data_IF_675158116524
#
_entry.id   IF_675158116524
#
_cell.length_a   1.000
_cell.length_b   1.000
_cell.length_c   1.000
_cell.angle_alpha   90.00
_cell.angle_beta   90.00
_cell.angle_gamma   90.00
#
_symmetry.space_group_name_H-M   'P 1'
#
loop_
_entity.id
_entity.type
_entity.pdbx_description
1 polymer ?
#
# COMPACT_ATOMS: atom_id res chain seq x y z
N UNK A 1 -4.61 14.59 -1.32
CA UNK A 1 -5.71 13.80 -1.40
C UNK A 1 -6.02 13.36 -2.96
N UNK A 2 -6.21 12.33 -3.14
CA UNK A 2 -6.57 12.12 -4.47
C UNK A 2 -7.75 11.31 -4.89
N UNK A 3 -8.23 10.50 -6.04
CA UNK A 3 -9.31 10.19 -6.60
C UNK A 3 -8.95 8.23 -6.89
N UNK A 4 -7.90 8.35 -7.34
CA UNK A 4 -7.21 7.41 -7.88
C UNK A 4 -7.97 7.06 -9.71
N UNK A 5 -8.12 8.19 -10.11
CA UNK A 5 -8.78 8.20 -11.33
C UNK A 5 -7.29 9.31 -11.69
N UNK A 6 -6.63 8.22 -13.43
CA UNK A 6 -5.51 9.03 -13.70
C UNK A 6 -6.12 9.90 -14.90
N UNK A 7 -5.34 11.06 -14.99
CA UNK A 7 -5.36 12.07 -15.83
C UNK A 7 -4.50 12.38 -16.98
N UNK A 8 -3.46 11.58 -16.35
CA UNK A 8 -2.77 11.78 -17.64
C UNK A 8 -1.27 10.66 -17.60
N UNK A 9 -1.12 10.11 -18.78
CA UNK A 9 0.00 9.27 -18.95
C UNK A 9 1.50 10.22 -19.09
N UNK A 10 2.09 10.37 -18.06
CA UNK A 10 3.40 10.95 -18.51
C UNK A 10 4.54 10.36 -18.21
N UNK A 11 5.95 10.80 -18.21
CA UNK A 11 7.31 10.26 -18.18
C UNK A 11 8.30 11.05 -17.05
N UNK A 12 8.93 10.47 -16.72
CA UNK A 12 10.34 10.80 -16.14
C UNK A 12 11.35 11.63 -16.96
N UNK A 13 11.70 13.28 -16.96
CA UNK A 13 12.57 13.28 -17.97
C UNK A 13 14.02 13.32 -17.54
N UNK A 14 13.79 13.90 -16.19
CA UNK A 14 15.17 13.79 -15.51
C UNK A 14 15.82 13.27 -13.95
N UNK A 15 16.32 12.37 -13.49
CA UNK A 15 16.39 12.28 -11.97
C UNK A 15 18.19 12.31 -11.59
N UNK A 16 18.03 13.38 -10.73
CA UNK A 16 19.37 13.89 -10.33
C UNK A 16 18.82 13.21 -8.50
N UNK A 17 20.08 12.31 -8.44
CA UNK A 17 20.24 11.79 -7.25
C UNK A 17 21.25 12.65 -5.88
N UNK A 18 20.44 12.56 -5.03
CA UNK A 18 21.87 13.07 -3.83
C UNK A 18 22.11 12.19 -2.73
N UNK A 19 22.66 12.05 -1.71
CA UNK A 19 22.54 11.41 -0.62
C UNK A 19 21.56 10.33 -0.18
N UNK A 20 20.55 11.33 -0.01
CA UNK A 20 19.31 10.97 1.06
C UNK A 20 18.22 11.44 0.41
N UNK A 21 18.24 11.99 -1.24
CA UNK A 21 16.99 12.45 -1.52
C UNK A 21 17.26 12.40 -3.13
N UNK A 22 15.77 12.00 -3.99
CA UNK A 22 16.34 12.33 -5.67
C UNK A 22 15.76 13.97 -6.13
N UNK A 23 15.73 14.71 -6.74
CA UNK A 23 15.39 15.34 -7.46
C UNK A 23 14.64 14.76 -8.96
N UNK A 24 13.19 14.79 -9.17
CA UNK A 24 12.78 14.33 -10.46
C UNK A 24 12.09 15.68 -11.34
N UNK A 25 12.43 15.43 -12.27
CA UNK A 25 11.55 16.27 -13.48
C UNK A 25 10.73 15.24 -14.19
N UNK A 26 9.36 15.57 -14.49
CA UNK A 26 8.55 14.48 -14.83
C UNK A 26 7.51 15.48 -16.11
N UNK A 27 7.38 14.84 -16.95
CA UNK A 27 6.59 15.22 -17.96
C UNK A 27 5.30 14.91 -17.63
N UNK A 28 4.34 16.08 -18.31
CA UNK A 28 2.79 16.05 -17.22
C UNK A 28 2.33 17.15 -18.15
N UNK A 29 1.94 17.71 -19.33
CA UNK A 29 1.24 19.03 -19.93
C UNK A 29 0.08 18.98 -19.45
N UNK A 30 -0.70 18.07 -19.06
CA UNK A 30 -1.85 18.04 -18.45
C UNK A 30 -1.93 18.65 -17.14
N UNK A 31 -1.56 17.65 -16.27
CA UNK A 31 -1.27 18.12 -14.66
C UNK A 31 -0.77 19.29 -14.50
N UNK A 32 0.41 19.64 -14.74
CA UNK A 32 0.98 21.42 -15.03
C UNK A 32 0.07 22.32 -15.11
N UNK A 33 -1.16 22.11 -16.05
CA UNK A 33 -1.84 22.95 -16.37
C UNK A 33 -2.52 23.48 -15.26
N UNK A 34 -2.43 24.56 -14.71
CA UNK A 34 -3.11 25.10 -12.71
C UNK A 34 -2.65 24.67 -12.18
N UNK A 35 -1.33 23.74 -12.12
CA UNK A 35 -0.43 23.51 -11.24
C UNK A 35 0.32 24.98 -10.17
N UNK A 36 0.84 25.17 -9.26
CA UNK A 36 1.91 25.72 -8.76
C UNK A 36 2.97 25.58 -7.79
N UNK A 37 3.60 25.97 -7.09
CA UNK A 37 4.69 25.74 -6.30
C UNK A 37 3.99 25.26 -5.29
N UNK A 38 4.31 24.09 -4.41
CA UNK A 38 3.56 23.73 -2.91
C UNK A 38 1.99 22.94 -3.72
N UNK A 39 1.38 22.61 -4.64
CA UNK A 39 0.43 21.87 -5.41
C UNK A 39 0.69 20.45 -4.99
N UNK A 40 0.06 19.33 -4.75
CA UNK A 40 0.50 17.81 -4.74
C UNK A 40 0.28 17.30 -6.21
N UNK A 41 1.00 16.45 -6.95
CA UNK A 41 0.57 15.95 -7.96
C UNK A 41 1.11 14.17 -7.42
N UNK A 42 0.37 12.96 -8.10
CA UNK A 42 0.30 11.70 -7.47
C UNK A 42 0.76 11.65 -8.93
N UNK A 43 2.18 10.67 -8.42
CA UNK A 43 3.13 9.87 -9.84
C UNK A 43 3.05 8.90 -9.25
N UNK A 44 2.46 7.88 -10.06
CA UNK A 44 2.51 6.22 -9.62
C UNK A 44 1.63 5.96 -8.42
N UNK A 45 1.03 6.61 -7.69
CA UNK A 45 0.61 6.74 -6.46
C UNK A 45 1.47 7.83 -5.47
N UNK A 46 2.44 7.99 -5.62
CA UNK A 46 3.24 8.96 -4.91
C UNK A 46 2.77 9.98 -4.50
N UNK A 47 2.52 10.82 -3.94
CA UNK A 47 2.09 12.30 -3.65
C UNK A 47 3.42 13.23 -3.53
N UNK A 48 3.66 13.69 -4.57
CA UNK A 48 4.83 15.00 -4.71
C UNK A 48 4.35 16.17 -4.47
N UNK A 49 5.16 16.84 -3.82
CA UNK A 49 5.27 18.10 -3.89
C UNK A 49 5.69 19.22 -5.07
N UNK A 50 5.01 19.70 -6.10
CA UNK A 50 5.63 20.70 -6.91
C UNK A 50 6.35 22.09 -6.30
N UNK A 51 7.98 21.48 -7.03
CA UNK A 51 8.83 22.40 -6.22
C UNK A 51 9.21 23.68 -7.81
N UNK A 52 9.59 23.11 -8.75
CA UNK A 52 9.46 23.77 -10.08
C UNK A 52 8.32 23.66 -11.02
N UNK A 53 7.96 24.14 -11.95
CA UNK A 53 7.10 23.75 -13.16
C UNK A 53 7.20 24.76 -14.72
N UNK A 54 7.50 24.06 -15.85
CA UNK A 54 7.20 24.59 -16.93
C UNK A 54 6.07 24.52 -17.70
N UNK A 55 5.70 24.83 -18.57
CA UNK A 55 4.54 24.22 -19.49
C UNK A 55 3.70 22.94 -19.21
N UNK A 56 4.98 22.23 -19.75
CA UNK A 56 4.99 20.59 -19.84
C UNK A 56 5.85 19.95 -18.70
N UNK A 57 6.63 20.02 -17.60
CA UNK A 57 6.83 19.41 -16.76
C UNK A 57 6.73 20.36 -15.33
N UNK A 58 7.07 19.24 -14.34
CA UNK A 58 7.43 20.07 -12.84
C UNK A 58 8.37 19.46 -12.58
N UNK A 59 8.84 19.94 -11.59
CA UNK A 59 10.42 18.68 -10.34
C UNK A 59 9.85 18.44 -9.38
N UNK A 60 10.09 17.47 -8.26
CA UNK A 60 9.31 17.08 -7.04
C UNK A 60 11.36 16.27 -6.65
N UNK A 61 10.83 17.17 -5.25
CA UNK A 61 12.31 16.15 -4.48
C UNK A 61 11.50 15.30 -3.56
N UNK A 62 12.31 14.06 -3.71
CA UNK A 62 11.90 13.04 -3.36
C UNK A 62 12.68 12.33 -2.16
N UNK A 63 12.30 12.09 -0.96
CA UNK A 63 13.27 11.64 -0.19
C UNK A 63 13.53 10.27 -0.06
N UNK A 64 14.53 10.13 0.42
CA UNK A 64 15.28 8.26 0.71
C UNK A 64 14.15 7.77 0.99
N UNK A 65 13.13 7.84 2.27
CA UNK A 65 12.50 6.88 2.51
C UNK A 65 11.06 6.58 1.47
N UNK A 66 10.43 7.70 0.63
CA UNK A 66 9.63 7.32 -0.04
C UNK A 66 9.96 6.16 -1.47
N UNK A 67 11.41 6.47 -1.69
CA UNK A 67 11.94 6.01 -2.93
C UNK A 67 11.93 4.56 -2.32
N UNK A 68 12.39 4.21 -0.87
CA UNK A 68 12.80 3.26 -0.42
C UNK A 68 11.48 2.40 -0.71
N UNK A 69 10.12 2.84 -0.17
CA UNK A 69 8.94 2.15 -0.02
C UNK A 69 8.55 2.37 -1.39
N UNK A 70 8.38 2.62 -2.14
CA UNK A 70 7.80 2.56 -3.50
C UNK A 70 8.47 2.57 -5.07
N UNK A 71 7.87 1.72 -5.90
CA UNK A 71 8.78 1.79 -7.49
C UNK A 71 9.38 2.79 -7.57
N UNK A 72 9.46 4.01 -7.20
CA UNK A 72 10.22 4.79 -8.04
C UNK A 72 11.97 4.97 -7.80
N UNK A 73 11.89 3.99 -6.57
CA UNK A 73 13.58 3.74 -6.49
C UNK A 73 14.11 3.07 -7.50
N UNK A 74 13.59 2.10 -9.07
CA UNK A 74 13.75 1.64 -10.05
C UNK A 74 13.87 2.46 -11.19
N UNK A 75 13.08 3.38 -11.01
CA UNK A 75 12.80 4.11 -12.22
C UNK A 75 13.51 4.84 -12.99
N UNK A 76 13.56 5.19 -13.98
CA UNK A 76 14.92 5.48 -14.78
C UNK A 76 14.14 6.86 -16.04
N UNK A 77 14.94 7.20 -16.33
CA UNK A 77 14.73 8.48 -17.63
C UNK A 77 13.67 7.92 -18.77
N UNK A 78 12.98 8.33 -19.19
CA UNK A 78 12.07 7.54 -19.66
C UNK A 78 10.95 6.72 -19.45
N UNK A 79 10.94 6.46 -17.99
CA UNK A 79 10.29 5.73 -17.19
C UNK A 79 8.50 6.22 -17.36
N UNK A 80 7.45 5.20 -17.71
CA UNK A 80 5.81 6.24 -17.70
C UNK A 80 5.52 5.86 -16.68
N UNK A 81 4.83 7.20 -16.34
CA UNK A 81 4.31 7.18 -14.89
C UNK A 81 2.91 7.61 -14.99
N UNK A 82 1.89 7.10 -13.83
CA UNK A 82 0.67 7.63 -13.73
C UNK A 82 0.80 8.94 -13.54
N UNK A 83 -0.44 9.62 -14.22
CA UNK A 83 -0.37 11.18 -13.31
C UNK A 83 -1.66 11.84 -12.28
N UNK A 84 -1.89 12.20 -11.35
CA UNK A 84 -2.80 13.09 -11.26
C UNK A 84 -3.10 14.03 -9.92
N UNK A 85 -3.56 14.96 -10.52
CA UNK A 85 -3.81 16.05 -9.98
C UNK A 85 -4.39 15.92 -8.19
N UNK A 86 -4.43 17.12 -7.41
CA UNK A 86 -4.79 17.13 -6.07
C UNK A 86 -5.96 17.37 -6.40
N UNK A 87 -7.49 16.61 -5.64
CA UNK A 87 -8.26 16.45 -5.88
C UNK A 87 -9.06 17.87 -5.55
N UNK A 88 -10.05 18.58 -6.38
CA UNK A 88 -11.04 19.75 -5.95
C UNK A 88 -11.56 19.64 -4.63
N UNK A 89 -11.42 20.73 -3.80
CA UNK A 89 -12.62 20.84 -2.81
C UNK A 89 -14.24 20.79 -3.76
N UNK A 90 -15.54 20.03 -3.49
CA UNK A 90 -16.04 20.08 -3.98
C UNK A 90 -16.56 19.46 -5.80
N UNK A 91 -15.28 18.78 -6.03
CA UNK A 91 -14.81 18.12 -7.21
C UNK A 91 -16.00 16.55 -6.95
N UNK A 92 -15.99 15.88 -8.01
CA UNK A 92 -16.40 14.32 -7.67
C UNK A 92 -15.55 13.29 -6.78
N UNK A 93 -15.56 12.73 -6.49
CA UNK A 93 -14.99 11.42 -5.34
C UNK A 93 -14.86 10.15 -7.02
N UNK A 94 -14.37 10.00 -7.91
CA UNK A 94 -14.23 8.95 -9.26
C UNK A 94 -14.11 7.61 -8.84
N UNK A 95 -13.17 7.46 -7.62
CA UNK A 95 -12.82 6.23 -7.69
C UNK A 95 -12.85 5.97 -5.74
N UNK A 96 -11.82 6.30 -5.01
CA UNK A 96 -11.87 6.19 -3.78
C UNK A 96 -11.22 7.28 -2.61
N UNK A 97 -11.03 7.37 -1.22
CA UNK A 97 -10.22 8.43 -0.69
C UNK A 97 -8.56 7.30 -1.14
N UNK A 98 -7.75 8.27 -1.95
CA UNK A 98 -6.16 8.24 -2.34
C UNK A 98 -5.73 9.01 -2.02
N UNK A 99 -4.63 8.85 -1.11
CA UNK A 99 -3.63 9.80 -0.16
C UNK A 99 -2.71 10.31 -0.97
N UNK A 100 -2.35 9.11 -1.73
CA UNK A 100 -0.83 8.98 -1.96
C UNK A 100 0.10 8.80 -1.46
N UNK A 101 0.11 7.98 -0.39
CA UNK A 101 1.06 7.31 1.04
C UNK A 101 1.30 5.93 0.53
N UNK A 102 2.07 5.46 -0.08
CA UNK A 102 2.67 4.36 -0.65
C UNK A 102 2.54 3.17 0.56
N UNK A 103 2.16 1.85 1.02
CA UNK A 103 2.08 1.08 1.87
C UNK A 103 3.14 -0.33 2.02
N UNK A 104 3.02 -0.55 0.49
CA UNK A 104 4.40 -1.41 0.06
C UNK A 104 4.14 -1.31 -1.69
N UNK A 105 4.84 -2.82 -1.66
CA UNK A 105 5.17 -2.76 -3.25
C UNK A 105 4.24 -4.42 -3.43
N UNK A 106 3.77 -4.22 -4.62
CA UNK A 106 3.17 -5.70 -4.63
C UNK A 106 4.06 -6.15 -6.34
N UNK A 107 4.18 -7.14 -6.77
CA UNK A 107 4.79 -7.72 -7.94
C UNK A 107 3.53 -8.72 -8.43
N UNK A 108 4.01 -8.76 -10.04
CA UNK A 108 2.61 -9.24 -11.02
C UNK A 108 2.80 -10.83 -10.74
N UNK A 109 2.18 -11.81 -10.35
CA UNK A 109 1.97 -13.05 -10.44
C UNK A 109 1.36 -13.42 -11.40
N UNK A 110 0.29 -13.22 -12.15
CA UNK A 110 -0.13 -13.73 -13.20
C UNK A 110 -1.16 -12.46 -13.96
N UNK A 111 -1.05 -12.55 -15.23
CA UNK A 111 -1.56 -12.01 -16.25
C UNK A 111 -2.67 -13.23 -17.37
N UNK A 112 -4.23 -12.55 -17.14
CA UNK A 112 -4.69 -13.63 -17.55
C UNK A 112 -5.61 -12.57 -18.57
N UNK A 113 -5.37 -13.20 -19.86
CA UNK A 113 -6.13 -12.11 -20.73
C UNK A 113 -7.46 -12.32 -21.34
N UNK A 114 -8.50 -11.92 -20.99
CA UNK A 114 -9.88 -12.07 -21.65
C UNK A 114 -10.21 -11.43 -22.69
N UNK A 115 -11.43 -11.66 -23.37
CA UNK A 115 -11.40 -11.12 -24.55
C UNK A 115 -12.09 -9.62 -24.68
N UNK A 116 -12.68 -9.34 -23.35
CA UNK A 116 -12.72 -7.57 -23.26
C UNK A 116 -12.02 -6.95 -21.91
N UNK A 117 -11.83 -7.63 -21.20
CA UNK A 117 -10.71 -7.03 -19.77
C UNK A 117 -9.42 -7.97 -19.45
N UNK A 118 -8.60 -7.47 -18.91
CA UNK A 118 -7.53 -8.47 -18.15
C UNK A 118 -7.51 -8.67 -16.80
N UNK A 119 -7.41 -10.04 -16.27
CA UNK A 119 -6.98 -10.12 -14.77
C UNK A 119 -5.95 -10.02 -14.57
N UNK A 120 -5.33 -9.13 -13.73
CA UNK A 120 -4.25 -8.84 -12.96
C UNK A 120 -3.69 -9.75 -11.36
N UNK A 121 -2.80 -10.75 -10.55
CA UNK A 121 -2.83 -11.22 -10.13
C UNK A 121 -1.69 -10.28 -9.65
N UNK A 122 -1.59 -10.16 -8.41
CA UNK A 122 -0.34 -9.11 -7.41
C UNK A 122 0.18 -10.40 -5.89
N UNK A 123 1.35 -10.13 -6.00
CA UNK A 123 1.50 -10.61 -4.25
C UNK A 123 1.00 -9.37 -3.42
N UNK A 124 0.55 -9.94 -2.41
CA UNK A 124 0.23 -9.00 -0.99
C UNK A 124 0.85 -9.32 0.60
N UNK A 125 1.43 -8.35 0.89
CA UNK A 125 2.33 -8.90 1.87
C UNK A 125 1.48 -8.76 2.81
N UNK A 126 1.99 -9.52 3.98
CA UNK A 126 1.41 -10.13 5.41
C UNK A 126 1.06 -9.14 6.06
N UNK A 127 1.69 -8.31 5.97
CA UNK A 127 1.09 -6.20 7.02
C UNK A 127 -0.09 -5.92 6.09
N UNK A 128 -0.35 -6.03 4.69
CA UNK A 128 -1.41 -5.49 3.77
C UNK A 128 -2.96 -6.59 3.64
N UNK A 129 -2.38 -7.58 3.79
CA UNK A 129 -3.15 -8.54 3.45
C UNK A 129 -4.69 -8.06 4.70
N UNK A 130 -4.38 -7.62 5.83
CA UNK A 130 -5.66 -7.48 6.56
C UNK A 130 -6.67 -6.40 6.05
N UNK A 131 -6.01 -5.35 5.51
CA UNK A 131 -6.35 -4.42 5.11
C UNK A 131 -7.25 -4.12 3.44
N UNK A 132 -6.56 -5.85 2.88
CA UNK A 132 -7.58 -5.54 1.71
C UNK A 132 -8.72 -6.71 1.93
N UNK A 133 -9.52 -6.48 1.03
CA UNK A 133 -10.82 -7.29 1.32
C UNK A 133 -11.65 -7.21 -0.02
N UNK A 134 -12.39 -8.76 -0.27
CA UNK A 134 -13.09 -9.11 -1.76
C UNK A 134 -13.85 -7.77 -1.46
N UNK A 135 -14.17 -7.43 -2.88
CA UNK A 135 -14.95 -5.95 -3.59
C UNK A 135 -14.79 -4.88 -2.98
N UNK A 136 -13.23 -4.74 -1.91
CA UNK A 136 -13.12 -3.53 -1.77
C UNK A 136 -11.94 -2.68 -2.61
N UNK A 137 -11.72 -1.74 -2.39
CA UNK A 137 -10.97 -0.22 -2.85
C UNK A 137 -9.80 -0.72 -3.07
N UNK A 138 -8.58 -0.70 -3.59
CA UNK A 138 -7.11 -0.39 -3.82
C UNK A 138 -6.40 0.42 -4.93
N UNK A 139 -5.70 1.49 -4.46
CA UNK A 139 -5.04 1.88 -5.29
C UNK A 139 -3.57 1.08 -5.89
N UNK A 140 -3.57 1.05 -7.42
CA UNK A 140 -2.18 0.31 -7.59
C UNK A 140 -1.18 1.47 -8.70
N UNK A 141 -0.11 1.92 -8.29
CA UNK A 141 0.37 2.96 -9.65
C UNK A 141 -0.58 3.91 -9.30
N UNK A 142 -1.28 4.25 -8.02
CA UNK A 142 -2.61 5.42 -7.84
C UNK A 142 -3.86 5.08 -8.69
N UNK A 143 -3.77 3.86 -9.47
CA UNK A 143 -5.35 3.82 -10.15
C UNK A 143 -6.22 3.09 -9.27
N UNK A 144 -7.53 3.89 -8.81
CA UNK A 144 -8.11 3.22 -7.98
C UNK A 144 -8.93 1.88 -8.64
N UNK A 145 -8.72 0.81 -7.88
CA UNK A 145 -9.35 0.13 -8.88
C UNK A 145 -10.23 -1.30 -7.67
N UNK A 146 -11.29 -2.26 -8.18
CA UNK A 146 -12.16 -2.99 -7.14
C UNK A 146 -11.28 -4.20 -7.05
N UNK A 147 -10.70 -4.55 -5.70
CA UNK A 147 -10.74 -6.23 -5.71
C UNK A 147 -11.21 -7.37 -6.42
N UNK A 148 -11.03 -8.07 -7.35
CA UNK A 148 -11.90 -8.45 -7.46
C UNK A 148 -12.10 -10.00 -7.23
N UNK A 149 -10.81 -10.40 -6.99
CA UNK A 149 -10.51 -11.71 -6.07
C UNK A 149 -9.19 -11.08 -4.98
N UNK A 150 -9.75 -12.60 -4.11
CA UNK A 150 -8.52 -12.75 -2.92
C UNK A 150 -8.30 -13.88 -2.39
N UNK A 151 -6.85 -14.08 -2.09
CA UNK A 151 -6.19 -15.18 -1.35
C UNK A 151 -6.87 -15.79 -0.29
N UNK A 152 -7.44 -17.13 0.01
CA UNK A 152 -7.73 -17.55 0.81
C UNK A 152 -6.97 -17.11 2.72
N UNK A 153 -7.24 -16.56 3.52
CA UNK A 153 -6.88 -15.97 4.79
C UNK A 153 -5.64 -17.11 5.63
N UNK A 154 -6.02 -18.60 5.00
CA UNK A 154 -5.41 -19.65 5.62
C UNK A 154 -3.74 -19.84 4.60
N UNK A 155 -3.90 -18.61 3.13
CA UNK A 155 -2.76 -19.02 2.54
C UNK A 155 -1.60 -18.62 3.12
N UNK A 156 -0.48 -19.58 2.45
CA UNK A 156 0.77 -18.63 3.60
C UNK A 156 1.27 -17.74 2.37
N UNK A 157 1.07 -17.30 1.38
CA UNK A 157 1.41 -16.79 0.02
C UNK A 157 -0.02 -15.76 -0.11
N UNK A 158 -0.39 -14.75 0.45
CA UNK A 158 -1.23 -14.08 -0.09
C UNK A 158 -1.18 -13.23 -1.21
N UNK A 159 -2.40 -13.02 -1.99
CA UNK A 159 -2.65 -12.54 -3.31
C UNK A 159 -3.40 -11.82 -3.38
N UNK A 160 -3.97 -11.04 -4.55
CA UNK A 160 -5.36 -10.55 -4.79
C UNK A 160 -4.88 -10.03 -5.88
N UNK A 161 -6.21 -9.72 -6.91
CA UNK A 161 -7.06 -9.75 -8.40
C UNK A 161 -7.28 -8.65 -8.52
N UNK A 162 -7.14 -7.98 -9.66
CA UNK A 162 -8.22 -6.94 -10.90
C UNK A 162 -8.88 -7.57 -11.51
N UNK A 163 -9.60 -6.60 -12.07
CA UNK A 163 -9.77 -7.07 -13.59
C UNK A 163 -10.06 -5.46 -14.22
N UNK A 164 -9.19 -5.53 -15.33
CA UNK A 164 -8.81 -4.15 -15.99
C UNK A 164 -9.68 -4.09 -17.34
N UNK A 165 -10.35 -3.07 -16.97
CA UNK A 165 -10.87 -2.78 -18.59
C UNK A 165 -10.23 -2.25 -19.81
N UNK A 166 -10.64 -2.07 -20.45
CA UNK A 166 -9.66 -1.32 -22.15
C UNK A 166 -9.29 0.40 -21.35
N UNK A 167 -10.51 0.81 -21.33
CA UNK A 167 -10.01 2.09 -20.75
C UNK A 167 -8.95 2.15 -19.80
N UNK A 168 -8.79 1.59 -18.95
CA UNK A 168 -7.73 1.56 -17.95
C UNK A 168 -6.73 1.13 -18.32
N UNK A 169 -6.75 -0.08 -18.77
CA UNK A 169 -5.29 -0.50 -20.20
C UNK A 169 -4.76 0.43 -20.93
N UNK A 170 -5.61 1.31 -21.49
CA UNK A 170 -5.18 2.58 -22.45
C UNK A 170 -4.56 3.72 -21.90
N UNK A 171 -5.15 3.77 -20.94
CA UNK A 171 -5.12 5.56 -20.02
C UNK A 171 -3.86 5.15 -19.03
N UNK A 172 -3.25 4.15 -18.74
CA UNK A 172 -2.68 3.75 -17.38
C UNK A 172 -1.20 2.85 -18.01
N UNK A 173 0.16 2.96 -17.30
CA UNK A 173 0.85 2.35 -16.95
C UNK A 173 0.26 0.55 -16.80
N UNK A 174 -0.57 0.40 -16.23
CA UNK A 174 -1.13 -0.74 -16.22
C UNK A 174 -1.67 -1.82 -17.29
N UNK A 175 -1.21 -1.31 -18.49
CA UNK A 175 -1.68 -1.91 -19.49
C UNK A 175 -0.28 -2.24 -20.14
N UNK A 176 1.10 -1.97 -19.82
CA UNK A 176 2.44 -2.82 -20.31
C UNK A 176 2.97 -3.83 -18.74
N UNK A 177 1.90 -3.95 -17.69
CA UNK A 177 2.48 -4.65 -17.20
C UNK A 177 2.76 -6.45 -17.62
N UNK A 178 3.84 -6.79 -17.08
CA UNK A 178 4.47 -8.45 -17.75
C UNK A 178 4.50 -9.03 -15.99
N UNK A 179 4.22 -9.97 -16.27
CA UNK A 179 4.69 -10.69 -15.02
C UNK A 179 6.42 -11.33 -14.07
N UNK A 180 6.11 -10.55 -13.10
CA UNK A 180 7.24 -9.88 -12.34
C UNK A 180 7.25 -8.49 -12.14
N UNK A 181 7.03 -7.79 -13.17
CA UNK A 181 7.13 -6.49 -12.47
C UNK A 181 6.10 -5.91 -11.12
N UNK A 182 6.89 -4.81 -10.71
CA UNK A 182 6.36 -4.02 -9.27
C UNK A 182 5.56 -3.29 -9.50
N UNK A 183 4.92 -3.15 -8.72
CA UNK A 183 3.76 -1.65 -8.78
C UNK A 183 3.65 -1.08 -6.99
N UNK A 184 3.05 -0.34 -6.98
CA UNK A 184 2.96 0.62 -5.87
C UNK A 184 1.68 0.37 -5.57
N UNK A 185 1.39 -0.09 -3.85
CA UNK A 185 -0.08 0.01 -3.23
C UNK A 185 -0.32 0.47 -2.36
N UNK A 186 -1.28 1.34 -2.66
CA UNK A 186 -1.80 2.36 -1.26
C UNK A 186 -3.10 1.62 -0.50
N UNK A 187 -3.27 0.87 0.40
CA UNK A 187 -4.98 0.55 1.01
C UNK A 187 -5.78 1.52 1.23
N UNK A 188 -7.33 0.68 1.13
CA UNK A 188 -8.10 2.24 1.67
C UNK A 188 -7.99 2.33 3.14
N UNK A 189 -7.72 3.74 3.54
CA UNK A 189 -7.62 4.27 4.79
C UNK A 189 -8.73 3.87 5.77
N UNK A 190 -9.74 4.07 5.40
CA UNK A 190 -10.77 3.17 6.58
C UNK A 190 -10.25 1.76 7.11
N UNK A 191 -9.78 1.07 6.48
CA UNK A 191 -9.14 -0.21 6.63
C UNK A 191 -7.99 0.07 7.81
N UNK A 192 -7.39 0.85 7.28
CA UNK A 192 -5.90 1.18 8.14
C UNK A 192 -6.39 1.88 9.15
N UNK A 193 -7.51 2.60 9.55
CA UNK A 193 -8.22 3.09 10.72
C UNK A 193 -8.61 2.23 11.51
N UNK A 194 -9.66 1.25 10.61
CA UNK A 194 -10.64 0.12 11.24
C UNK A 194 -9.61 -0.50 11.90
N UNK A 195 -8.35 -1.05 11.28
CA UNK A 195 -6.90 -1.72 12.04
C UNK A 195 -6.74 -1.46 13.08
N UNK A 196 -6.24 -0.25 13.38
CA UNK A 196 -5.74 0.84 14.69
C UNK A 196 -6.38 0.92 15.36
N UNK A 197 -7.53 1.40 15.32
CA UNK A 197 -8.97 1.12 16.51
C UNK A 197 -9.41 -0.51 17.30
N UNK A 198 -9.22 -1.17 16.26
CA UNK A 198 -9.58 -2.71 17.04
C UNK A 198 -7.90 -3.05 17.43
N UNK A 199 -6.70 -3.30 17.17
CA UNK A 199 -5.63 -3.33 17.93
C UNK A 199 -5.63 -2.78 19.23
N UNK A 200 -6.14 -1.23 19.61
CA UNK A 200 -6.23 -0.41 20.59
C UNK A 200 -7.34 -1.34 21.36
N UNK A 201 -7.90 -1.66 21.08
CA UNK A 201 -9.05 -2.06 21.49
C UNK A 201 -8.79 -3.61 22.40
N UNK A 202 -8.17 -4.51 21.73
CA UNK A 202 -7.68 -5.03 22.08
C UNK A 202 -6.79 -5.35 22.99
N UNK A 203 -5.44 -4.54 23.03
CA UNK A 203 -4.51 -4.07 24.06
C UNK A 203 -5.32 -3.38 25.56
N UNK A 204 -6.41 -3.28 25.28
CA UNK A 204 -7.12 -2.38 26.18
C UNK A 204 -7.64 -3.60 26.85
N UNK A 205 -8.11 -4.45 26.19
CA UNK A 205 -8.89 -5.74 26.60
C UNK A 205 -8.19 -6.36 27.55
N UNK A 206 -7.10 -6.85 27.08
CA UNK A 206 -5.88 -7.68 28.10
C UNK A 206 -5.21 -6.84 28.96
N UNK A 207 -5.00 -5.75 29.07
CA UNK A 207 -4.72 -4.61 30.52
C UNK A 207 -6.13 -5.06 31.16
N UNK A 208 -6.86 -5.15 30.91
CA UNK A 208 -8.10 -5.14 32.24
C UNK A 208 -8.36 -6.70 32.77
N UNK A 209 -8.30 -7.67 31.95
CA UNK A 209 -8.13 -9.04 32.45
C UNK A 209 -7.55 -9.47 33.36
N UNK A 210 -8.13 -9.87 34.65
CA UNK A 210 -7.41 -9.94 36.03
C UNK A 210 -5.93 -10.62 35.91
N UNK A 211 -5.17 -10.62 36.36
CA UNK A 211 -3.97 -11.66 36.51
C UNK A 211 -4.79 -13.27 36.85
N UNK A 212 -4.07 -14.20 36.09
CA UNK A 212 -4.57 -15.74 36.35
C UNK A 212 -3.73 -15.56 38.10
N UNK A 213 -4.40 -16.54 38.47
CA UNK A 213 -4.28 -16.25 39.74
C UNK A 213 -3.03 -17.51 39.96
N UNK A 214 -2.11 -17.14 40.86
CA UNK A 214 -0.54 -17.92 40.66
C UNK A 214 -0.97 -19.08 41.04
N UNK A 215 -0.77 -20.54 40.36
CA UNK A 215 -0.66 -21.72 40.44
C UNK A 215 -0.62 -21.73 42.02
N UNK A 216 -0.69 -22.59 42.63
CA UNK A 216 -0.36 -23.04 44.26
C UNK A 216 0.83 -23.93 44.39
N UNK A 217 1.38 -23.98 44.48
CA UNK A 217 3.00 -24.75 44.79
C UNK A 217 2.29 -25.91 45.33
N UNK A 218 2.73 -26.96 44.65
CA UNK A 218 2.31 -28.35 45.37
C UNK A 218 2.86 -27.89 47.02
N UNK A 219 2.36 -28.12 47.76
CA UNK A 219 2.47 -28.80 49.11
C UNK A 219 3.23 -30.05 48.91
N UNK A 220 4.31 -30.03 49.61
CA UNK A 220 5.31 -30.91 50.18
C UNK A 220 4.92 -32.35 51.23
N UNK A 221 4.77 -33.07 50.83
CA UNK A 221 4.17 -34.42 51.58
C UNK A 221 4.99 -34.09 52.98
N UNK A 222 4.23 -34.42 54.10
CA UNK A 222 4.39 -33.83 55.46
C UNK A 222 5.25 -35.65 55.62
N UNK A 223 6.81 -35.80 56.19
CA UNK A 223 7.62 -36.62 56.49
C UNK A 223 6.77 -37.65 57.81
N UNK A 224 6.11 -38.66 57.84
CA UNK A 224 5.19 -39.34 58.70
C UNK A 224 6.86 -40.19 59.80
N UNK A 225 6.55 -39.35 60.80
CA UNK A 225 7.76 -40.20 61.91
C UNK A 225 7.80 -41.56 61.86
N UNK A 226 8.87 -42.04 61.47
CA UNK A 226 9.37 -43.61 61.80
C UNK A 226 9.44 -43.33 63.06
N UNK A 227 8.75 -44.34 64.15
CA UNK A 227 8.87 -44.77 65.27
C UNK A 227 9.60 -46.05 65.58
N UNK A 228 10.93 -45.99 65.74
CA UNK A 228 11.32 -46.94 65.85
C UNK A 228 10.89 -48.36 67.42
N UNK A 229 10.56 -49.32 66.77
CA UNK A 229 10.31 -50.69 68.45
C UNK A 229 11.77 -51.07 68.64
N UNK A 230 12.36 -50.85 69.91
CA UNK A 230 13.24 -51.90 69.87
C UNK A 230 12.27 -52.87 70.88
N UNK A 231 12.68 -53.97 70.31
CA UNK A 231 12.31 -56.13 71.22
C UNK A 231 13.72 -56.36 71.59
N UNK A 232 14.04 -56.48 72.74
CA UNK A 232 15.00 -57.20 73.37
C UNK A 232 15.18 -58.80 73.22
#
# INVERSE_FOLDING_TARGET
>A
MFTGIIEELGSIEHIEHTNDAARLTIRGPLVVDGAGHGDSISVNGVCLTVVEQTPDTFTADVMAQTLAMSTLSGATEGSAVNLERAALVGGRLGGHIVQGHIDGTGTVLAIVPGDAWRVVRFTLSPALAPLVVDKGSIAIDGVSLTVSNISPAAEPEQWFEVSLIPETLAATTLGGLEVGDRVNLETDILARHVERMLALAANAAERAAPAAPAASEPSEPSAASVVQRSTS
#
